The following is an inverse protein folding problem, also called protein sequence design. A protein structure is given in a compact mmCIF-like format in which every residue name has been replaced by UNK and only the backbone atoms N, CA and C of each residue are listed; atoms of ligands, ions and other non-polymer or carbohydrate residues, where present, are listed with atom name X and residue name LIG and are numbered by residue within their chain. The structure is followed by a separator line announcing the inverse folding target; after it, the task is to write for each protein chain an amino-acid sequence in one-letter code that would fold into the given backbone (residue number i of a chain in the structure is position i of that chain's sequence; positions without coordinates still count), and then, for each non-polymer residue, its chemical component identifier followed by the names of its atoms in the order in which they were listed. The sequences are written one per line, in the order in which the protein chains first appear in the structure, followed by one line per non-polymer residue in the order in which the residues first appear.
data_IF_643525410595
#
_entry.id   IF_643525410595
#
_cell.length_a   1.000
_cell.length_b   1.000
_cell.length_c   1.000
_cell.angle_alpha   90.00
_cell.angle_beta   90.00
_cell.angle_gamma   90.00
#
_symmetry.space_group_name_H-M   'P 1'
#
loop_
_entity.id
_entity.type
_entity.pdbx_description
1 polymer ?
#
# COMPACT_ATOMS: atom_id res chain seq x y z
N UNK A 1 -24.41 -63.85 -40.92
CA UNK A 1 -24.21 -63.56 -39.26
C UNK A 1 -24.00 -62.22 -39.50
N UNK A 2 -24.82 -61.36 -38.77
CA UNK A 2 -24.86 -60.33 -37.63
C UNK A 2 -23.18 -59.74 -37.37
N UNK A 3 -23.37 -58.32 -37.58
CA UNK A 3 -24.68 -57.22 -37.37
C UNK A 3 -24.58 -55.60 -37.21
N UNK A 4 -25.01 -55.05 -37.23
CA UNK A 4 -25.44 -53.38 -37.89
C UNK A 4 -24.39 -52.61 -36.33
N UNK A 5 -24.02 -51.41 -35.91
CA UNK A 5 -24.03 -50.34 -35.33
C UNK A 5 -23.92 -49.11 -35.56
N UNK A 6 -24.63 -48.08 -35.58
CA UNK A 6 -24.40 -46.81 -36.18
C UNK A 6 -23.79 -45.87 -34.66
N UNK A 7 -22.80 -44.94 -35.07
CA UNK A 7 -22.78 -43.90 -34.10
C UNK A 7 -21.54 -42.96 -35.25
N UNK A 8 -22.17 -41.23 -34.40
CA UNK A 8 -21.64 -40.25 -35.34
C UNK A 8 -20.59 -39.69 -34.13
N UNK A 9 -19.94 -38.62 -34.26
CA UNK A 9 -18.55 -37.82 -33.42
C UNK A 9 -19.10 -37.29 -32.13
N UNK A 10 -18.21 -37.39 -31.49
CA UNK A 10 -17.41 -36.65 -29.96
C UNK A 10 -16.40 -36.45 -30.22
N UNK A 11 -16.18 -34.62 -30.04
CA UNK A 11 -16.19 -33.92 -29.22
C UNK A 11 -15.36 -33.65 -27.81
N UNK A 12 -14.44 -32.75 -28.17
CA UNK A 12 -13.55 -31.78 -27.30
C UNK A 12 -12.95 -32.32 -25.81
N UNK A 13 -12.05 -32.40 -26.17
CA UNK A 13 -11.44 -31.90 -24.67
C UNK A 13 -10.29 -30.95 -24.32
N UNK A 14 -10.45 -29.73 -24.56
CA UNK A 14 -9.83 -28.58 -24.56
C UNK A 14 -9.03 -28.62 -23.28
N UNK A 15 -7.75 -28.71 -22.68
CA UNK A 15 -6.96 -28.69 -21.81
C UNK A 15 -6.84 -26.88 -21.49
N UNK A 16 -8.45 -26.99 -20.55
CA UNK A 16 -8.43 -26.00 -19.60
C UNK A 16 -6.95 -25.52 -18.98
N UNK A 17 -6.20 -24.49 -19.51
CA UNK A 17 -5.35 -23.98 -18.91
C UNK A 17 -5.97 -22.98 -17.40
N UNK A 18 -5.57 -23.24 -16.35
CA UNK A 18 -6.26 -22.79 -15.03
C UNK A 18 -5.63 -21.23 -15.43
N UNK A 19 -6.56 -20.71 -15.74
CA UNK A 19 -6.45 -18.93 -15.95
C UNK A 19 -6.85 -18.72 -14.65
N UNK A 20 -5.56 -18.66 -13.58
CA UNK A 20 -6.34 -18.97 -12.21
C UNK A 20 -6.76 -16.88 -11.89
N UNK A 21 -7.40 -16.51 -11.98
CA UNK A 21 -7.87 -15.20 -11.73
C UNK A 21 -7.75 -15.35 -10.57
N UNK A 22 -7.15 -14.30 -9.65
CA UNK A 22 -7.12 -14.33 -8.21
C UNK A 22 -8.68 -13.45 -7.91
N UNK A 23 -9.23 -14.13 -6.78
CA UNK A 23 -10.65 -13.57 -6.72
C UNK A 23 -10.55 -12.02 -6.15
N UNK A 24 -11.41 -10.76 -6.64
CA UNK A 24 -11.34 -9.92 -6.16
C UNK A 24 -10.92 -9.31 -5.29
N UNK A 25 -10.77 -10.21 -4.13
CA UNK A 25 -10.67 -9.76 -2.68
C UNK A 25 -9.12 -10.10 -2.76
N UNK A 26 -8.20 -10.41 -2.94
CA UNK A 26 -6.81 -10.41 -3.29
C UNK A 26 -6.02 -8.90 -4.14
N UNK A 27 -6.80 -8.63 -5.08
CA UNK A 27 -6.92 -7.23 -5.49
C UNK A 27 -7.42 -6.23 -4.96
N UNK A 28 -8.44 -5.95 -4.44
CA UNK A 28 -8.94 -5.21 -2.55
C UNK A 28 -7.80 -5.11 -2.06
N UNK A 29 -6.98 -5.98 -1.95
CA UNK A 29 -6.50 -5.90 -0.33
C UNK A 29 -5.30 -5.67 -0.71
N UNK A 30 -4.36 -5.89 -2.23
CA UNK A 30 -3.40 -4.97 -2.65
C UNK A 30 -3.56 -3.47 -2.67
N UNK A 31 -4.31 -2.98 -3.31
CA UNK A 31 -5.21 -2.23 -3.35
C UNK A 31 -4.80 -1.01 -2.16
N UNK A 32 -5.57 -2.06 -1.36
CA UNK A 32 -6.26 -1.04 -0.04
C UNK A 32 -4.30 -0.94 0.63
N UNK A 33 -3.55 -1.88 0.64
CA UNK A 33 -2.09 -1.64 1.10
C UNK A 33 -1.56 -0.97 0.15
N UNK A 34 -1.28 -0.28 -1.18
CA UNK A 34 -0.92 0.96 -1.78
C UNK A 34 -1.52 2.02 -1.02
N UNK A 35 -2.81 1.75 -0.57
CA UNK A 35 -3.75 3.15 -0.40
C UNK A 35 -3.17 3.46 1.26
N UNK A 36 -2.73 2.41 2.04
CA UNK A 36 -1.82 2.66 3.03
C UNK A 36 -0.93 3.44 3.45
N UNK A 37 -0.03 3.08 2.15
CA UNK A 37 1.23 3.62 2.00
C UNK A 37 1.02 5.18 1.55
N UNK A 38 0.06 5.74 0.37
CA UNK A 38 0.11 6.85 0.20
C UNK A 38 -0.71 7.76 1.82
N UNK A 39 -1.60 6.85 1.73
CA UNK A 39 -1.63 7.77 3.23
C UNK A 39 -0.81 8.33 4.54
N UNK A 40 0.31 7.50 4.81
CA UNK A 40 1.08 7.42 5.59
C UNK A 40 2.30 8.56 4.68
N UNK A 41 2.56 8.02 3.42
CA UNK A 41 3.56 9.26 2.85
C UNK A 41 3.02 10.54 2.90
N UNK A 42 1.81 10.86 2.68
CA UNK A 42 1.16 11.78 3.40
C UNK A 42 0.85 12.61 4.38
N UNK A 43 0.88 11.48 5.37
CA UNK A 43 1.41 11.99 7.10
C UNK A 43 2.44 12.35 7.24
N UNK A 44 3.69 11.69 6.26
CA UNK A 44 5.05 12.22 7.00
C UNK A 44 5.92 13.19 6.63
N UNK A 45 5.54 13.62 4.98
CA UNK A 45 5.16 15.32 4.54
C UNK A 45 4.65 16.16 5.31
N UNK A 46 3.52 15.57 6.11
CA UNK A 46 2.83 17.15 6.48
C UNK A 46 3.29 17.42 8.06
N UNK A 47 3.71 16.28 8.63
CA UNK A 47 4.20 15.73 9.85
C UNK A 47 5.68 16.80 9.68
N UNK A 48 6.21 16.30 8.89
CA UNK A 48 7.72 16.96 8.34
C UNK A 48 8.92 16.07 8.80
N UNK A 49 8.16 14.10 8.81
CA UNK A 49 8.68 13.66 9.20
C UNK A 49 9.55 12.88 8.41
N UNK A 50 10.10 13.50 7.39
CA UNK A 50 10.40 12.86 6.16
C UNK A 50 11.80 11.61 6.10
N UNK A 51 12.21 11.36 7.49
CA UNK A 51 12.91 10.41 7.53
C UNK A 51 12.06 8.99 7.64
N UNK A 52 11.09 8.66 8.44
CA UNK A 52 9.88 7.78 8.10
C UNK A 52 9.48 7.41 6.56
N UNK A 53 9.64 7.87 5.67
CA UNK A 53 8.92 7.55 3.79
C UNK A 53 9.80 6.07 3.74
N UNK A 54 11.19 6.10 3.96
CA UNK A 54 11.16 4.68 3.64
C UNK A 54 11.17 3.38 4.58
N UNK A 55 9.84 3.66 5.58
CA UNK A 55 9.34 2.81 5.82
C UNK A 55 8.40 1.79 5.21
N UNK A 56 7.67 2.64 4.39
CA UNK A 56 6.89 2.24 3.66
C UNK A 56 7.31 1.31 2.25
N UNK A 57 8.76 1.45 2.20
CA UNK A 57 8.97 -0.01 0.78
C UNK A 57 8.84 -0.99 0.90
N UNK A 58 8.74 -1.53 2.08
CA UNK A 58 8.64 -2.87 1.94
C UNK A 58 7.09 -3.31 1.78
N UNK A 59 6.02 -2.51 2.32
CA UNK A 59 4.61 -2.59 1.97
C UNK A 59 4.52 -2.50 0.12
N UNK A 60 5.10 -1.17 -0.16
CA UNK A 60 4.51 -0.94 -1.37
C UNK A 60 5.04 -1.79 -2.48
N UNK A 61 6.47 -2.30 -2.41
CA UNK A 61 7.51 -3.36 -2.92
C UNK A 61 6.18 -4.46 -3.07
N UNK A 62 5.90 -5.12 -1.88
CA UNK A 62 4.90 -6.20 -2.04
C UNK A 62 3.63 -6.17 -2.32
N UNK A 63 2.78 -4.67 -2.74
CA UNK A 63 1.46 -4.68 -2.97
C UNK A 63 1.70 -4.17 -4.68
N UNK A 64 2.96 -3.49 -4.97
CA UNK A 64 2.89 -3.48 -6.24
C UNK A 64 3.35 -4.70 -7.29
N UNK A 65 4.61 -5.22 -6.48
CA UNK A 65 4.51 -6.77 -7.03
C UNK A 65 3.89 -7.87 -7.42
N UNK A 66 2.16 -7.94 -6.26
CA UNK A 66 1.23 -8.43 -6.14
C UNK A 66 0.11 -8.22 -7.41
N UNK A 67 0.39 -6.66 -7.51
CA UNK A 67 -0.79 -5.84 -8.48
C UNK A 67 -0.21 -6.20 -9.65
N UNK A 68 0.77 -5.91 -10.46
CA UNK A 68 2.03 -6.60 -11.19
C UNK A 68 1.55 -7.94 -11.95
N UNK A 69 1.72 -8.73 -11.39
CA UNK A 69 0.97 -10.65 -11.25
C UNK A 69 0.02 -10.57 -11.83
N UNK A 70 -1.29 -9.59 -11.28
CA UNK A 70 -2.51 -9.66 -11.50
C UNK A 70 -2.79 -8.86 -12.66
N UNK A 71 -2.42 -8.20 -13.53
CA UNK A 71 -2.41 -6.78 -14.49
C UNK A 71 -3.12 -7.33 -15.37
N UNK A 72 -2.98 -8.76 -16.00
CA UNK A 72 -4.08 -9.23 -17.00
C UNK A 72 -5.51 -9.19 -16.39
N UNK A 73 -5.64 -9.69 -15.58
CA UNK A 73 -7.07 -9.79 -14.63
C UNK A 73 -7.51 -8.69 -14.41
N UNK A 74 -6.98 -7.77 -13.71
CA UNK A 74 -7.60 -6.39 -13.47
C UNK A 74 -7.84 -5.58 -14.33
N UNK A 75 -6.90 -5.88 -15.95
CA UNK A 75 -7.22 -4.65 -17.13
C UNK A 75 -7.05 -5.36 -18.11
N UNK A 76 -7.92 -6.15 -18.57
CA UNK A 76 -7.67 -7.42 -19.70
C UNK A 76 -7.49 -6.79 -20.91
N UNK A 77 -8.20 -5.94 -21.02
CA UNK A 77 -7.86 -5.02 -22.24
C UNK A 77 -6.83 -3.83 -22.54
N UNK A 78 -6.25 -3.91 -21.27
CA UNK A 78 -5.94 -2.14 -20.95
C UNK A 78 -4.15 -3.00 -19.49
N UNK A 79 -3.99 -3.49 -19.90
CA UNK A 79 -2.83 -4.13 -18.82
C UNK A 79 -1.31 -3.71 -19.09
N UNK A 80 -0.93 -3.14 -20.57
CA UNK A 80 0.19 -2.50 -20.50
C UNK A 80 -0.07 -1.05 -19.69
N UNK A 81 -1.51 -0.63 -19.70
CA UNK A 81 -1.76 0.97 -18.83
C UNK A 81 -1.70 0.88 -18.07
N UNK A 82 -2.30 -0.61 -17.22
CA UNK A 82 -2.16 -0.62 -16.34
C UNK A 82 -0.74 -0.39 -15.44
N UNK A 83 -0.02 -1.93 -16.02
CA UNK A 83 1.36 -1.48 -15.60
C UNK A 83 2.26 -0.23 -15.77
N UNK A 84 2.25 0.54 -16.83
CA UNK A 84 2.67 1.65 -16.98
C UNK A 84 1.95 2.93 -15.66
N UNK A 85 0.69 2.55 -15.32
CA UNK A 85 0.51 3.57 -14.59
C UNK A 85 0.95 3.17 -13.15
N UNK A 86 0.90 1.93 -12.69
CA UNK A 86 1.86 1.38 -11.55
C UNK A 86 2.97 1.89 -11.34
N UNK A 87 3.98 1.41 -12.78
CA UNK A 87 5.50 1.70 -13.07
C UNK A 87 5.68 3.19 -12.92
N UNK A 88 4.68 4.21 -13.08
CA UNK A 88 4.34 5.24 -12.98
C UNK A 88 4.29 5.86 -11.41
N UNK A 89 3.60 5.67 -10.69
CA UNK A 89 3.37 5.28 -9.11
C UNK A 89 4.56 5.58 -8.46
N UNK A 90 4.79 3.84 -8.78
CA UNK A 90 6.41 3.34 -8.13
C UNK A 90 7.38 4.61 -8.22
N UNK A 91 7.96 4.98 -9.61
CA UNK A 91 9.07 6.40 -10.29
C UNK A 91 8.76 7.41 -9.34
N UNK A 92 7.09 7.95 -8.86
CA UNK A 92 7.17 8.98 -8.01
C UNK A 92 7.13 9.36 -6.56
N UNK A 93 7.03 7.56 -6.06
CA UNK A 93 7.56 7.29 -4.89
C UNK A 93 9.07 7.77 -4.53
N UNK A 94 9.42 6.91 -5.39
CA UNK A 94 11.28 6.98 -5.57
C UNK A 94 11.24 8.33 -6.05
N UNK A 95 10.73 9.36 -6.09
CA UNK A 95 11.64 11.12 -6.55
C UNK A 95 11.21 11.61 -5.38
N UNK A 96 9.95 11.17 -4.25
CA UNK A 96 9.82 11.39 -3.04
C UNK A 96 10.97 11.21 -2.54
N UNK A 97 11.19 10.01 -2.20
CA UNK A 97 12.58 9.19 -1.20
C UNK A 97 13.47 10.31 -1.86
N UNK A 98 13.68 10.25 -3.27
CA UNK A 98 15.11 11.47 -3.07
C UNK A 98 14.87 12.48 -2.39
N UNK A 99 14.09 13.19 -2.99
CA UNK A 99 14.10 14.81 -2.18
C UNK A 99 13.95 14.61 -0.63
N UNK A 100 13.29 13.88 0.17
CA UNK A 100 12.92 13.50 1.28
C UNK A 100 14.56 13.07 2.27
N UNK A 101 15.00 12.33 1.74
CA UNK A 101 16.36 12.36 2.16
C UNK A 101 17.61 13.66 2.18
N UNK A 102 17.27 14.16 1.27
CA UNK A 102 17.90 15.68 0.94
C UNK A 102 17.01 16.62 1.97
N UNK A 103 16.47 15.88 2.92
CA UNK A 103 15.87 16.59 3.54
C UNK A 103 14.98 17.82 3.00
N UNK A 104 14.47 18.18 1.96
CA UNK A 104 14.04 18.82 1.51
C UNK A 104 12.44 18.74 1.66
N UNK A 105 11.58 20.03 1.81
CA UNK A 105 10.25 20.22 2.45
C UNK A 105 9.78 19.96 1.43
N UNK A 106 9.37 21.55 1.03
CA UNK A 106 9.08 22.08 0.01
C UNK A 106 8.69 21.22 -1.28
N UNK A 107 9.99 20.69 -1.93
CA UNK A 107 10.29 19.18 -2.63
C UNK A 107 9.38 18.23 -2.66
N UNK A 108 9.53 17.78 -1.31
CA UNK A 108 8.65 17.10 -0.72
C UNK A 108 6.70 16.92 -1.21
N UNK A 109 6.74 18.09 -0.33
CA UNK A 109 5.22 18.69 -0.84
C UNK A 109 4.93 19.14 -2.31
N UNK A 110 5.85 19.03 -3.16
CA UNK A 110 5.67 18.96 -4.59
C UNK A 110 5.76 18.07 -5.15
N UNK A 111 6.51 16.65 -4.78
CA UNK A 111 6.51 15.25 -5.43
C UNK A 111 5.45 14.78 -4.68
N UNK A 112 4.88 14.57 -3.73
CA UNK A 112 3.52 14.02 -2.80
C UNK A 112 2.78 14.43 -3.67
N UNK A 113 2.09 15.18 -4.27
CA UNK A 113 1.04 15.88 -5.37
C UNK A 113 0.82 15.21 -6.13
N UNK A 114 2.16 14.59 -6.65
CA UNK A 114 2.31 14.07 -8.47
C UNK A 114 2.28 12.09 -7.86
N UNK A 115 2.89 11.56 -6.38
CA UNK A 115 2.25 10.74 -5.94
C UNK A 115 0.56 10.44 -6.06
N UNK A 116 0.24 11.23 -5.19
CA UNK A 116 -1.68 11.74 -4.99
C UNK A 116 -1.95 11.38 -6.46
N UNK A 117 -1.32 12.35 -7.51
CA UNK A 117 -1.93 12.24 -9.07
C UNK A 117 -1.75 10.95 -9.99
N UNK A 118 -0.98 10.26 -9.58
CA UNK A 118 -0.33 9.05 -10.19
C UNK A 118 -1.33 7.88 -9.76
N UNK A 119 -1.36 7.77 -8.19
CA UNK A 119 -2.37 7.32 -7.48
C UNK A 119 -3.97 6.68 -8.12
N UNK A 120 -4.49 7.97 -7.88
CA UNK A 120 -5.68 8.72 -9.18
C UNK A 120 -5.77 7.29 -9.88
N UNK A 121 -4.45 7.69 -10.91
CA UNK A 121 -4.67 6.70 -12.53
C UNK A 121 -4.29 5.90 -12.02
N UNK A 122 -3.81 4.67 -11.01
CA UNK A 122 -3.80 3.34 -10.66
C UNK A 122 -5.40 3.11 -10.34
N UNK A 123 -5.93 3.49 -9.28
CA UNK A 123 -6.98 3.44 -8.97
C UNK A 123 -8.45 3.40 -9.78
N UNK A 124 -8.08 4.01 -11.58
CA UNK A 124 -8.97 4.23 -11.93
C UNK A 124 -9.20 2.74 -13.05
N UNK A 125 -8.15 1.94 -12.69
CA UNK A 125 -8.20 0.93 -13.31
C UNK A 125 -9.13 -0.49 -12.81
N UNK A 126 -9.59 -0.06 -11.68
CA UNK A 126 -10.53 -0.94 -10.65
C UNK A 126 -11.79 -0.50 -10.94
N UNK A 127 -12.76 -1.90 -10.56
CA UNK A 127 -14.16 -1.52 -10.78
C UNK A 127 -14.45 -0.85 -8.92
N UNK A 128 -15.67 0.07 -9.36
CA UNK A 128 -15.89 0.75 -7.64
C UNK A 128 -16.15 -0.39 -6.68
N UNK A 129 -16.32 -1.68 -7.06
CA UNK A 129 -16.60 -2.75 -6.28
C UNK A 129 -15.21 -3.28 -5.34
N UNK A 130 -14.17 -3.50 -6.29
CA UNK A 130 -12.78 -3.64 -5.60
C UNK A 130 -12.63 -2.14 -4.93
N UNK A 131 -12.42 -0.66 -5.39
CA UNK A 131 -12.22 0.22 -4.65
C UNK A 131 -12.95 0.38 -3.36
N UNK A 132 -14.39 0.24 -3.18
CA UNK A 132 -15.06 0.24 -2.11
C UNK A 132 -14.43 -1.08 -1.17
N UNK A 133 -14.31 -2.16 -1.86
CA UNK A 133 -13.24 -3.19 -0.76
C UNK A 133 -12.02 -2.88 0.00
N UNK A 134 -11.09 -2.07 -1.03
CA UNK A 134 -10.29 -1.66 -0.69
C UNK A 134 -10.16 -1.00 0.31
N UNK A 135 -11.09 0.08 0.24
CA UNK A 135 -11.40 1.37 1.37
C UNK A 135 -11.27 0.59 2.40
N UNK A 136 -12.71 -0.28 2.42
CA UNK A 136 -12.80 -1.21 3.70
C UNK A 136 -12.22 -1.84 4.90
N UNK A 137 -10.34 -2.18 3.71
CA UNK A 137 -9.60 -2.98 4.09
C UNK A 137 -8.94 -2.06 5.05
N UNK A 138 -9.01 -0.30 4.85
CA UNK A 138 -7.78 0.59 5.71
C UNK A 138 -8.71 0.55 6.90
N UNK A 139 -9.88 0.62 6.97
CA UNK A 139 -10.63 0.26 8.43
C UNK A 139 -9.91 -1.23 9.06
N UNK A 140 -9.58 -1.38 8.68
CA UNK A 140 -9.19 -3.45 9.16
C UNK A 140 -7.46 -3.24 9.71
N UNK A 141 -6.92 -2.41 8.51
CA UNK A 141 -5.38 -2.26 8.97
C UNK A 141 -5.05 -0.98 9.88
N UNK A 142 -6.44 -0.40 9.83
CA UNK A 142 -6.02 0.89 10.93
C UNK A 142 -6.36 0.38 12.85
N UNK A 143 -5.39 -0.15 12.88
CA UNK A 143 -5.63 -0.42 14.75
C UNK A 143 -6.47 0.59 15.09
N UNK A 144 -7.77 0.16 15.89
CA UNK A 144 -8.06 0.85 16.87
C UNK A 144 -6.79 1.11 17.89
N UNK A 145 -6.35 2.38 17.85
CA UNK A 145 -5.81 2.92 19.30
C UNK A 145 -6.87 2.75 20.60
N UNK A 146 -7.12 2.83 21.16
CA UNK A 146 -8.07 2.39 22.55
C UNK A 146 -8.55 3.90 22.09
N UNK A 147 -10.20 3.82 22.19
CA UNK A 147 -10.67 5.08 22.32
C UNK A 147 -10.49 5.71 24.03
N UNK A 148 -9.71 5.18 24.59
CA UNK A 148 -10.04 5.70 26.27
C UNK A 148 -9.11 6.67 26.72
N UNK A 149 -8.16 6.66 25.84
CA UNK A 149 -6.99 7.72 26.42
C UNK A 149 -7.32 9.34 25.94
N UNK A 150 -8.67 9.73 26.88
CA UNK A 150 -9.19 11.05 26.96
C UNK A 150 -9.54 10.97 28.58
N UNK A 151 -8.35 11.46 29.42
CA UNK A 151 -8.68 11.72 30.87
C UNK A 151 -7.56 11.56 31.68
N UNK A 152 -5.90 10.86 31.37
CA UNK A 152 -5.28 11.07 32.25
C UNK A 152 -4.09 11.65 32.24
N UNK A 153 -2.71 11.64 32.76
CA UNK A 153 -1.94 12.81 32.46
C UNK A 153 -0.80 11.36 32.30
N UNK A 154 -0.80 10.69 31.52
CA UNK A 154 0.27 9.32 30.99
C UNK A 154 1.80 10.07 30.33
N UNK A 155 2.35 10.78 31.16
CA UNK A 155 3.82 10.40 30.82
C UNK A 155 4.24 8.96 29.88
N UNK A 156 4.58 9.64 28.66
CA UNK A 156 5.09 8.88 27.71
C UNK A 156 6.46 8.42 27.22
N UNK A 157 6.76 7.17 27.88
CA UNK A 157 8.17 7.04 27.58
C UNK A 157 8.16 6.23 25.73
N UNK A 158 8.70 7.03 24.84
CA UNK A 158 8.78 6.80 23.28
C UNK A 158 8.43 5.55 22.96
N UNK A 159 7.26 5.13 22.48
CA UNK A 159 7.03 4.48 21.62
C UNK A 159 7.03 4.69 20.57
N UNK A 160 8.00 3.65 20.18
CA UNK A 160 8.48 3.16 18.94
C UNK A 160 7.63 2.89 18.09
N UNK A 161 6.78 2.61 16.95
CA UNK A 161 5.97 2.30 15.93
C UNK A 161 6.61 0.89 15.74
N UNK A 162 6.70 -0.12 16.65
CA UNK A 162 6.99 -1.18 16.71
C UNK A 162 5.72 -2.22 15.69
N UNK A 163 6.16 -1.99 14.65
CA UNK A 163 5.57 -3.10 13.55
C UNK A 163 4.20 -4.06 14.51
N UNK A 164 3.02 -3.76 14.47
CA UNK A 164 2.39 -4.81 14.73
C UNK A 164 2.49 -5.86 13.91
N UNK A 165 3.17 -6.62 13.91
CA UNK A 165 3.44 -8.47 13.56
C UNK A 165 1.86 -8.81 13.38
N UNK A 166 1.54 -9.03 12.30
CA UNK A 166 0.19 -10.50 12.03
C UNK A 166 0.89 -11.27 12.47
N UNK A 167 0.25 -12.45 13.31
CA UNK A 167 0.92 -13.45 13.33
C UNK A 167 0.24 -14.47 11.98
N UNK A 168 2.33 -14.80 11.47
CA UNK A 168 1.67 -15.33 10.37
C UNK A 168 3.39 -15.61 9.25
N UNK A 169 4.08 -14.16 9.93
CA UNK A 169 5.76 -14.54 9.23
C UNK A 169 6.70 -14.49 10.12
N UNK A 170 7.55 -15.36 10.40
CA UNK A 170 8.15 -15.78 10.68
C UNK A 170 9.99 -15.75 9.90
N UNK A 171 10.74 -14.72 10.00
CA UNK A 171 11.91 -14.59 9.64
C UNK A 171 12.87 -13.30 10.40
N UNK A 172 14.25 -13.79 10.83
CA UNK A 172 14.74 -13.04 11.92
C UNK A 172 15.63 -11.84 11.79
N UNK A 173 15.53 -10.77 12.60
CA UNK A 173 16.37 -9.74 12.71
C UNK A 173 17.39 -9.90 13.23
N UNK A 174 18.54 -9.32 12.85
CA UNK A 174 19.93 -8.91 13.78
C UNK A 174 19.36 -7.77 14.17
N UNK A 175 20.13 -7.56 15.39
CA UNK A 175 19.76 -6.00 16.29
C UNK A 175 20.87 -5.03 15.98
N UNK A 176 20.59 -3.63 16.12
CA UNK A 176 21.74 -2.68 16.26
C UNK A 176 21.11 -1.47 16.61
N UNK A 177 21.90 -1.21 18.13
CA UNK A 177 21.97 0.03 18.62
C UNK A 177 21.71 1.04 18.50
N UNK A 178 20.91 2.50 18.52
CA UNK A 178 21.59 4.16 18.51
C UNK A 178 21.07 4.83 20.21
N UNK A 179 22.13 5.54 20.40
CA UNK A 179 21.73 6.35 21.34
C UNK A 179 21.62 7.78 21.01
N UNK A 180 20.37 8.19 21.91
CA UNK A 180 19.91 9.44 21.74
C UNK A 180 19.98 10.75 21.11
N UNK A 181 19.10 11.78 20.40
CA UNK A 181 18.51 12.88 20.25
C UNK A 181 17.55 13.51 20.96
N UNK A 182 17.07 13.99 21.88
CA UNK A 182 16.14 14.97 22.50
C UNK A 182 14.96 15.71 21.64
N UNK A 183 14.02 15.73 21.41
CA UNK A 183 12.77 16.64 20.71
C UNK A 183 12.81 17.97 20.95
N UNK A 184 12.20 18.28 19.85
CA UNK A 184 11.48 19.94 20.02
C UNK A 184 10.57 20.71 21.04
N UNK A 185 11.51 21.62 21.42
CA UNK A 185 10.46 22.44 22.42
C UNK A 185 9.57 23.56 21.33
N UNK A 186 7.99 23.69 21.48
CA UNK A 186 7.19 24.41 20.99
C UNK A 186 6.68 25.61 22.35
N UNK A 187 7.24 27.08 22.57
CA UNK A 187 6.06 27.42 23.39
C UNK A 187 6.09 28.99 22.95
N UNK A 188 4.52 29.33 22.94
CA UNK A 188 3.88 30.37 22.65
C UNK A 188 4.19 31.71 22.99
N UNK A 189 3.91 33.03 22.54
CA UNK A 189 3.63 34.27 22.61
C UNK A 189 3.12 34.70 24.22
N UNK A 190 3.02 36.18 24.57
CA UNK A 190 3.29 36.67 25.49
C UNK A 190 2.20 36.83 26.05
N UNK A 191 1.96 37.42 27.69
CA UNK A 191 0.88 38.09 28.28
C UNK A 191 1.51 39.10 29.26
N UNK A 192 0.64 40.39 28.85
CA UNK A 192 0.67 41.51 29.83
C UNK A 192 -0.14 41.62 30.98
N UNK A 193 1.08 42.19 31.60
CA UNK A 193 0.44 43.56 32.64
C UNK A 193 1.22 44.70 32.31
#
# INVERSE_FOLDING_TARGET
MSGAENTAPREIAGTNVPNATLPPVAQARSLGMLWQVVMQLEHYVHCKDLSAIHNEDVILSAAARELLAQADAIASNQSSDFKSSLTAFCSRVSALHLVADLNQQASSETELGKVLESFAKVKAHFSKDVVAQAQGYLETFTCPMHRDVIGGPISVPNAAWRWIRCPGFYLPTPAFHRPDSKPCMRRYAPQRR
#
